data_IF_678438099386
#
_entry.id   IF_678438099386
#
_cell.length_a   1.000
_cell.length_b   1.000
_cell.length_c   1.000
_cell.angle_alpha   90.00
_cell.angle_beta   90.00
_cell.angle_gamma   90.00
#
_symmetry.space_group_name_H-M   'P 1'
#
loop_
_entity.id
_entity.type
_entity.pdbx_description
1 polymer ?
#
# COMPACT_ATOMS: atom_id res chain seq x y z
N UNK A 1 43.39 -8.18 -17.28
CA UNK A 1 44.06 -9.05 -15.76
C UNK A 1 44.50 -8.37 -14.82
N UNK A 2 45.02 -7.34 -15.07
CA UNK A 2 45.42 -6.45 -13.50
C UNK A 2 43.87 -5.98 -12.77
N UNK A 3 43.28 -5.29 -13.59
CA UNK A 3 41.54 -4.86 -13.11
C UNK A 3 41.23 -6.26 -12.81
N UNK A 4 41.04 -7.33 -12.98
CA UNK A 4 40.12 -8.80 -12.45
C UNK A 4 41.19 -8.93 -10.99
N UNK A 5 42.11 -8.92 -11.15
CA UNK A 5 43.30 -9.07 -10.22
C UNK A 5 42.94 -8.67 -8.74
N UNK A 6 42.54 -7.12 -9.05
CA UNK A 6 42.35 -5.97 -8.35
C UNK A 6 40.96 -6.64 -7.70
N UNK A 7 39.87 -6.76 -8.42
CA UNK A 7 38.59 -7.47 -7.96
C UNK A 7 38.42 -8.20 -7.15
N UNK A 8 38.93 -9.57 -7.63
CA UNK A 8 39.57 -10.63 -6.78
C UNK A 8 39.86 -10.54 -5.39
N UNK A 9 40.87 -9.80 -5.61
CA UNK A 9 41.73 -8.82 -4.29
C UNK A 9 40.75 -8.62 -3.34
N UNK A 10 39.74 -7.39 -3.80
CA UNK A 10 38.66 -6.60 -3.06
C UNK A 10 37.64 -7.56 -2.46
N UNK A 11 37.35 -9.01 -3.14
CA UNK A 11 36.17 -9.68 -2.80
C UNK A 11 37.00 -10.67 -1.30
N UNK A 12 38.19 -11.03 -1.61
CA UNK A 12 39.23 -11.56 -0.61
C UNK A 12 39.23 -10.90 0.29
N UNK A 13 38.76 -9.25 0.63
CA UNK A 13 39.37 -8.26 1.58
C UNK A 13 40.70 -7.80 1.94
N UNK A 14 41.73 -8.44 0.84
CA UNK A 14 43.13 -8.31 0.26
C UNK A 14 43.15 -6.55 0.06
N UNK A 15 42.94 -5.42 0.97
CA UNK A 15 43.07 -4.15 0.46
C UNK A 15 44.09 -3.99 0.34
N UNK A 16 45.54 -4.42 0.92
CA UNK A 16 46.30 -3.38 0.37
C UNK A 16 47.08 -4.15 -0.86
N UNK A 17 46.40 -5.25 -1.82
CA UNK A 17 46.99 -5.86 -2.88
C UNK A 17 45.88 -5.62 -4.04
N UNK A 18 44.69 -5.09 -3.29
CA UNK A 18 43.66 -4.07 -4.39
C UNK A 18 43.90 -2.77 -5.02
N UNK A 19 44.83 -2.35 -3.82
CA UNK A 19 45.43 -1.01 -4.28
C UNK A 19 46.60 -1.31 -5.14
N UNK A 20 47.45 -2.12 -4.90
CA UNK A 20 48.93 -2.15 -5.97
C UNK A 20 48.20 -2.42 -6.96
N UNK A 21 47.34 -3.68 -7.36
CA UNK A 21 46.76 -4.35 -8.87
C UNK A 21 46.10 -2.87 -8.90
N UNK A 22 45.09 -2.16 -8.18
CA UNK A 22 44.67 -0.86 -9.21
C UNK A 22 45.49 0.13 -9.80
N UNK A 23 46.56 0.57 -9.19
CA UNK A 23 47.69 1.34 -9.07
C UNK A 23 48.31 1.06 -10.85
N UNK A 24 48.49 -0.15 -10.65
CA UNK A 24 48.55 -1.05 -12.15
C UNK A 24 47.93 -1.12 -13.50
N UNK A 25 46.56 -0.52 -12.99
CA UNK A 25 45.53 -0.53 -14.69
C UNK A 25 45.71 0.71 -15.29
N UNK A 26 46.37 0.85 -16.08
CA UNK A 26 46.54 1.70 -16.97
C UNK A 26 45.89 1.28 -18.61
N UNK A 27 44.71 1.91 -18.74
CA UNK A 27 43.83 1.70 -19.96
C UNK A 27 42.92 2.80 -20.59
N UNK A 28 43.21 3.47 -21.75
CA UNK A 28 42.72 4.57 -22.13
C UNK A 28 41.42 4.14 -22.81
N UNK A 29 40.91 2.83 -22.58
CA UNK A 29 39.16 2.30 -22.85
C UNK A 29 38.37 3.23 -21.54
N UNK A 30 37.52 3.81 -21.85
CA UNK A 30 36.23 4.72 -20.77
C UNK A 30 35.94 3.24 -19.92
N UNK A 31 35.88 2.09 -20.55
CA UNK A 31 34.71 0.99 -20.03
C UNK A 31 35.67 0.49 -18.67
N UNK A 32 36.94 0.42 -18.73
CA UNK A 32 37.84 -0.09 -18.31
C UNK A 32 38.28 0.84 -16.86
N UNK A 33 38.14 2.57 -17.56
CA UNK A 33 38.43 3.35 -16.54
C UNK A 33 37.14 3.31 -15.61
N UNK A 34 35.96 3.35 -16.01
CA UNK A 34 34.80 3.08 -15.27
C UNK A 34 34.94 2.30 -14.46
N UNK A 35 35.35 0.86 -14.47
CA UNK A 35 34.95 -0.29 -14.10
C UNK A 35 36.47 0.09 -12.84
N UNK A 36 37.62 0.40 -13.09
CA UNK A 36 38.36 0.87 -12.30
C UNK A 36 37.89 1.72 -11.16
N UNK A 37 37.17 2.96 -11.57
CA UNK A 37 36.75 3.56 -10.61
C UNK A 37 35.50 3.27 -9.97
N UNK A 38 34.75 1.82 -10.23
CA UNK A 38 33.85 1.23 -9.42
C UNK A 38 34.55 0.63 -8.32
N UNK A 39 35.98 -0.26 -8.44
CA UNK A 39 36.42 -0.72 -7.81
C UNK A 39 37.49 -0.29 -6.47
N UNK A 40 37.47 1.36 -6.88
CA UNK A 40 38.22 1.99 -5.70
C UNK A 40 37.04 2.73 -5.12
N UNK A 41 36.08 3.19 -5.90
CA UNK A 41 34.52 3.21 -4.65
C UNK A 41 34.06 2.44 -4.08
N UNK A 42 34.43 1.09 -4.52
CA UNK A 42 33.75 -0.01 -3.52
C UNK A 42 35.26 -0.50 -2.45
N UNK A 43 36.47 -0.64 -2.59
CA UNK A 43 37.19 -0.17 -1.94
C UNK A 43 37.18 0.75 -0.37
N UNK A 44 37.10 1.90 -1.25
CA UNK A 44 36.78 3.04 0.33
C UNK A 44 35.41 2.77 0.95
N UNK A 45 34.61 2.29 0.41
CA UNK A 45 33.09 1.88 1.02
C UNK A 45 33.75 0.72 2.11
N UNK A 46 34.56 -0.01 1.64
CA UNK A 46 35.30 -1.44 2.32
C UNK A 46 35.93 -0.83 3.66
N UNK A 47 37.10 0.03 3.16
CA UNK A 47 37.93 0.55 4.20
C UNK A 47 37.15 0.92 5.48
N UNK A 48 35.91 1.61 5.18
CA UNK A 48 35.08 2.13 6.16
C UNK A 48 34.71 1.44 7.33
N UNK A 49 35.49 1.57 9.12
CA UNK A 49 34.91 0.50 10.00
C UNK A 49 33.26 0.94 9.77
N UNK A 50 32.71 2.24 9.67
CA UNK A 50 31.54 2.74 9.94
C UNK A 50 31.15 3.74 8.90
N UNK A 51 30.49 3.55 7.76
CA UNK A 51 29.58 4.77 6.97
C UNK A 51 29.74 6.24 7.77
N UNK A 52 30.15 7.23 8.07
CA UNK A 52 30.10 8.11 8.67
C UNK A 52 29.84 9.28 7.65
N UNK A 53 29.51 10.79 8.51
CA UNK A 53 28.39 11.50 8.13
C UNK A 53 29.99 12.09 6.89
N UNK A 54 30.97 12.34 7.60
CA UNK A 54 32.01 12.79 6.55
C UNK A 54 32.20 12.19 5.29
N UNK A 55 32.46 10.39 5.63
CA UNK A 55 32.59 9.38 4.31
C UNK A 55 31.75 9.97 3.40
N UNK A 56 30.50 10.22 3.94
CA UNK A 56 29.29 10.32 2.86
C UNK A 56 28.93 11.65 1.83
N UNK A 57 30.10 12.89 2.79
CA UNK A 57 29.70 14.28 2.20
C UNK A 57 31.25 13.69 1.13
N UNK A 58 32.39 12.83 1.32
CA UNK A 58 33.03 12.31 0.44
C UNK A 58 33.09 11.94 -0.65
N UNK A 59 31.83 10.66 -0.46
CA UNK A 59 31.20 9.85 -1.24
C UNK A 59 31.01 10.84 -2.68
N UNK A 60 29.84 11.48 -1.99
CA UNK A 60 29.25 12.31 -3.56
C UNK A 60 29.89 13.96 -4.05
N UNK A 61 31.10 13.72 -3.04
CA UNK A 61 32.48 14.73 -3.76
C UNK A 61 32.79 14.51 -5.10
N UNK A 62 33.31 13.12 -4.63
CA UNK A 62 34.62 11.87 -5.86
C UNK A 62 33.57 11.59 -6.76
N UNK A 63 32.32 11.92 -6.32
CA UNK A 63 31.16 10.20 -7.19
C UNK A 63 30.05 10.57 -7.66
N UNK A 64 29.75 12.36 -7.64
CA UNK A 64 28.42 12.69 -7.93
C UNK A 64 27.86 12.12 -9.06
N UNK A 65 29.03 12.21 -10.23
CA UNK A 65 28.80 11.74 -11.39
C UNK A 65 28.06 10.30 -11.60
N UNK A 66 28.50 9.51 -10.52
CA UNK A 66 27.75 8.23 -10.66
C UNK A 66 26.48 8.09 -10.15
N UNK A 67 26.44 8.43 -8.99
CA UNK A 67 25.52 8.22 -8.23
C UNK A 67 23.99 9.42 -8.43
N UNK A 68 24.29 10.20 -9.59
CA UNK A 68 23.05 11.09 -10.22
C UNK A 68 23.11 10.95 -11.92
N UNK A 69 23.69 9.87 -11.96
CA UNK A 69 23.34 9.22 -13.49
C UNK A 69 21.60 9.10 -13.53
N UNK A 70 20.94 9.86 -14.24
CA UNK A 70 19.69 9.49 -14.58
C UNK A 70 19.94 9.17 -16.50
N UNK A 71 18.71 8.35 -16.44
CA UNK A 71 18.94 7.72 -17.76
C UNK A 71 18.95 8.81 -19.10
N UNK A 72 19.25 8.82 -19.96
CA UNK A 72 18.83 9.76 -20.69
C UNK A 72 17.08 9.62 -21.58
N UNK A 73 16.35 10.55 -21.51
CA UNK A 73 15.21 10.78 -22.40
C UNK A 73 15.03 10.17 -23.71
N UNK A 74 14.97 8.70 -23.97
CA UNK A 74 15.07 8.53 -25.25
C UNK A 74 13.88 9.84 -26.11
N UNK A 75 14.31 9.88 -27.33
CA UNK A 75 12.87 10.27 -28.42
C UNK A 75 12.03 9.27 -28.24
N UNK A 76 10.66 9.79 -28.42
CA UNK A 76 9.80 8.61 -28.62
C UNK A 76 9.63 7.85 -29.01
N UNK A 77 10.49 7.66 -30.32
CA UNK A 77 10.74 6.68 -31.17
C UNK A 77 11.71 5.64 -31.77
N UNK A 78 12.80 5.82 -30.12
CA UNK A 78 13.56 5.12 -30.10
C UNK A 78 13.71 4.28 -29.26
N UNK A 79 14.12 2.92 -29.42
CA UNK A 79 14.27 1.70 -28.13
C UNK A 79 15.38 1.59 -28.24
N UNK A 80 16.35 2.34 -28.35
CA UNK A 80 18.10 2.08 -28.25
C UNK A 80 18.38 1.99 -26.52
N UNK A 81 18.57 1.18 -25.80
CA UNK A 81 19.48 0.92 -24.63
C UNK A 81 20.78 0.90 -25.27
N UNK A 82 21.14 2.16 -25.26
CA UNK A 82 23.04 1.51 -25.74
C UNK A 82 23.28 0.79 -24.71
N UNK A 83 24.68 -0.04 -24.48
CA UNK A 83 25.25 -0.92 -23.77
C UNK A 83 26.14 -0.16 -22.38
N UNK A 84 26.39 1.08 -23.01
CA UNK A 84 26.67 2.06 -22.52
C UNK A 84 25.88 2.65 -21.03
N UNK A 85 24.88 3.03 -21.32
CA UNK A 85 23.47 3.59 -19.97
C UNK A 85 23.10 2.23 -19.58
N UNK A 86 23.38 1.10 -19.75
CA UNK A 86 22.91 0.17 -18.96
C UNK A 86 24.36 -0.08 -17.94
N UNK A 87 25.21 -0.48 -18.54
CA UNK A 87 26.80 -0.04 -17.91
C UNK A 87 26.91 0.95 -16.46
N UNK A 88 26.24 1.74 -17.13
CA UNK A 88 26.38 2.76 -15.82
C UNK A 88 25.51 2.85 -14.98
N UNK A 89 24.04 2.31 -15.04
CA UNK A 89 23.05 2.03 -14.23
C UNK A 89 23.46 1.02 -13.84
N UNK A 90 24.01 -0.36 -14.04
CA UNK A 90 24.88 -1.32 -13.08
C UNK A 90 25.55 -0.90 -12.23
N UNK A 91 26.43 0.20 -12.38
CA UNK A 91 27.23 0.37 -12.20
C UNK A 91 26.82 1.44 -10.70
N UNK A 92 26.36 2.14 -10.59
CA UNK A 92 25.66 2.69 -9.98
C UNK A 92 24.64 1.93 -8.37
N UNK A 93 24.20 1.08 -9.30
CA UNK A 93 23.58 -0.42 -8.39
C UNK A 93 24.24 -1.19 -7.25
N UNK A 94 25.20 -1.23 -7.69
CA UNK A 94 26.15 -2.56 -7.71
C UNK A 94 27.14 -1.57 -5.70
N UNK A 95 27.25 0.25 -6.33
CA UNK A 95 27.55 0.55 -5.07
C UNK A 95 26.59 0.79 -4.49
N UNK A 96 25.68 1.36 -4.53
CA UNK A 96 24.00 1.19 -3.37
C UNK A 96 23.82 0.04 -2.69
N UNK A 97 23.86 -0.89 -3.15
CA UNK A 97 24.12 -2.44 -2.96
C UNK A 97 24.46 -2.98 -1.76
N UNK A 98 26.23 -2.26 -2.07
CA UNK A 98 27.42 -2.48 -1.16
C UNK A 98 26.62 -1.32 0.17
N UNK A 99 26.32 -0.20 -0.40
CA UNK A 99 26.15 1.22 1.17
C UNK A 99 25.43 0.68 1.59
N UNK A 100 23.50 -0.03 0.92
CA UNK A 100 22.93 -0.33 1.61
C UNK A 100 22.98 -1.97 2.65
N UNK A 101 23.79 -2.57 2.07
CA UNK A 101 24.24 -3.69 3.52
C UNK A 101 25.43 -2.91 4.59
N UNK A 102 25.75 -2.03 4.37
CA UNK A 102 26.76 -1.21 5.21
C UNK A 102 25.67 -0.64 6.16
N UNK A 103 25.02 0.23 5.78
CA UNK A 103 24.05 1.32 6.61
C UNK A 103 23.62 0.16 7.68
N UNK A 104 22.56 -1.14 6.57
CA UNK A 104 22.04 -1.98 7.77
C UNK A 104 22.76 -2.93 8.46
N UNK A 105 24.02 -3.03 8.42
CA UNK A 105 24.74 -3.93 9.23
C UNK A 105 25.35 -2.87 10.57
N UNK A 106 25.38 -1.50 10.33
CA UNK A 106 25.47 -0.43 11.29
C UNK A 106 24.24 0.28 12.27
N UNK A 107 23.12 -0.39 11.86
CA UNK A 107 21.69 -0.44 12.27
C UNK A 107 21.31 0.78 11.79
N UNK A 108 21.41 1.08 11.00
CA UNK A 108 20.87 2.38 10.38
C UNK A 108 19.81 1.74 9.18
N UNK A 109 18.79 1.56 9.19
CA UNK A 109 18.12 0.65 8.53
C UNK A 109 17.07 1.74 7.70
N UNK A 110 16.66 3.44 8.10
CA UNK A 110 16.11 3.82 7.36
C UNK A 110 16.92 4.41 6.03
N UNK A 111 18.30 4.55 5.73
CA UNK A 111 19.50 4.78 4.82
C UNK A 111 19.41 3.22 3.76
N UNK A 112 19.71 2.59 4.78
CA UNK A 112 19.32 1.21 4.16
C UNK A 112 18.01 1.16 3.47
N UNK A 113 16.77 1.26 3.53
CA UNK A 113 16.19 0.76 3.04
C UNK A 113 16.12 2.29 1.60
N UNK A 114 15.71 3.64 2.09
CA UNK A 114 15.81 4.54 0.70
C UNK A 114 16.86 4.32 -0.23
N UNK A 115 18.17 3.67 0.28
CA UNK A 115 18.77 2.97 -1.19
C UNK A 115 18.19 2.33 -2.00
N UNK A 116 17.16 1.22 -1.42
CA UNK A 116 17.08 0.12 -2.35
C UNK A 116 15.31 0.82 -2.76
N UNK A 117 14.59 1.55 -2.09
CA UNK A 117 13.03 2.06 -2.29
C UNK A 117 13.05 3.06 -2.25
N UNK A 118 12.01 3.31 -3.17
CA UNK A 118 11.27 4.55 -3.09
C UNK A 118 10.33 4.42 -1.90
N UNK A 119 9.82 5.68 -0.56
CA UNK A 119 9.33 5.76 0.33
C UNK A 119 8.28 5.30 0.64
N UNK A 120 7.12 5.16 -0.77
CA UNK A 120 6.27 4.23 -0.81
C UNK A 120 6.13 2.81 -0.53
N UNK A 121 6.97 2.33 -0.91
CA UNK A 121 7.10 1.08 -0.74
C UNK A 121 7.34 0.59 1.04
N UNK A 122 7.34 1.42 1.91
CA UNK A 122 7.58 1.22 3.08
C UNK A 122 5.99 0.55 3.79
N UNK A 123 5.25 1.42 2.43
CA UNK A 123 3.48 0.29 2.93
C UNK A 123 3.56 -1.00 2.73
N UNK A 124 4.42 -1.45 1.96
CA UNK A 124 4.18 -3.00 1.54
C UNK A 124 4.67 -4.31 3.02
N UNK A 125 5.51 -3.33 3.88
CA UNK A 125 5.91 -3.89 5.15
C UNK A 125 6.48 -2.78 6.05
N UNK A 126 5.29 -2.72 6.92
CA UNK A 126 5.76 -1.49 7.53
C UNK A 126 6.56 -2.01 9.00
N UNK A 127 7.43 -1.60 8.87
CA UNK A 127 8.89 -1.90 10.12
C UNK A 127 9.06 -0.13 11.09
N UNK A 128 8.78 -0.51 12.18
CA UNK A 128 8.98 0.71 13.03
C UNK A 128 10.34 1.25 13.29
N UNK A 129 11.13 -0.19 13.51
CA UNK A 129 12.82 0.64 13.39
C UNK A 129 13.21 1.65 11.89
N UNK A 130 12.70 1.13 10.86
CA UNK A 130 12.81 2.18 9.84
C UNK A 130 12.22 3.32 9.73
N UNK A 131 10.71 3.17 10.43
CA UNK A 131 10.37 4.37 10.78
C UNK A 131 11.09 5.42 11.71
N UNK A 132 11.01 5.36 12.79
CA UNK A 132 12.17 5.29 13.17
C UNK A 132 13.27 6.06 13.13
N UNK A 133 14.01 5.53 12.15
CA UNK A 133 15.28 5.70 11.26
C UNK A 133 15.36 7.00 10.61
N UNK A 134 13.95 6.89 9.56
CA UNK A 134 13.44 7.76 8.91
C UNK A 134 13.07 8.83 9.47
N UNK A 135 12.32 9.01 10.68
CA UNK A 135 11.99 10.23 11.47
C UNK A 135 13.55 10.99 12.51
N UNK A 136 14.58 10.07 12.73
CA UNK A 136 15.54 10.70 12.92
C UNK A 136 16.32 11.50 11.73
N UNK A 137 16.51 10.72 10.49
CA UNK A 137 16.99 11.39 8.99
C UNK A 137 16.01 12.44 8.86
N UNK A 138 14.96 13.06 9.07
CA UNK A 138 13.69 13.99 8.34
C UNK A 138 14.53 15.14 9.12
N UNK A 139 14.74 14.99 10.89
CA UNK A 139 14.70 15.71 11.69
C UNK A 139 16.34 16.23 12.33
N UNK A 140 17.23 15.28 11.30
CA UNK A 140 18.51 15.63 10.99
C UNK A 140 18.88 17.43 11.03
N UNK A 141 19.61 18.00 11.64
CA UNK A 141 19.82 19.56 11.03
C UNK A 141 20.75 19.83 10.07
N UNK A 142 21.89 19.04 10.43
CA UNK A 142 22.59 19.23 9.23
C UNK A 142 23.09 18.13 8.46
N UNK A 143 21.78 17.74 7.54
CA UNK A 143 21.51 16.23 6.16
C UNK A 143 23.35 16.22 5.45
N UNK A 144 23.84 15.25 5.61
CA UNK A 144 25.37 15.34 4.63
C UNK A 144 24.43 15.22 2.96
N UNK A 145 25.33 15.33 2.43
CA UNK A 145 25.37 15.81 0.50
C UNK A 145 24.36 13.99 0.34
N UNK A 146 24.93 13.11 0.66
CA UNK A 146 24.88 12.20 0.43
C UNK A 146 22.77 11.53 0.87
N UNK A 147 22.97 11.74 2.36
CA UNK A 147 21.47 12.00 2.64
C UNK A 147 19.93 12.99 1.89
N UNK A 148 20.45 14.22 1.45
CA UNK A 148 20.05 15.27 0.81
C UNK A 148 19.56 14.31 -0.47
N UNK A 149 20.55 13.66 -1.05
CA UNK A 149 20.66 13.11 -2.38
C UNK A 149 19.65 11.86 -2.06
N UNK A 150 19.47 10.97 -1.61
CA UNK A 150 18.81 10.11 -0.82
C UNK A 150 17.11 10.51 -0.98
N UNK A 151 17.02 11.30 0.06
CA UNK A 151 15.53 12.03 -0.16
C UNK A 151 14.80 12.65 -1.29
N UNK A 152 15.93 13.29 -2.00
CA UNK A 152 15.55 14.27 -3.65
C UNK A 152 15.36 12.54 -4.19
N UNK A 153 15.96 11.57 -4.23
CA UNK A 153 15.50 10.46 -5.11
C UNK A 153 14.59 9.34 -5.08
N UNK A 154 14.43 9.38 -3.44
CA UNK A 154 13.42 8.41 -3.13
C UNK A 154 12.19 8.78 -2.43
N UNK A 155 12.13 9.87 -1.94
CA UNK A 155 11.16 10.62 -0.89
C UNK A 155 10.59 11.12 -2.11
N UNK A 156 9.10 10.23 -3.22
CA UNK A 156 8.35 10.55 -3.92
C UNK A 156 7.53 9.23 -4.56
N UNK A 157 6.37 9.97 -5.01
CA UNK A 157 5.64 8.62 -5.56
C UNK A 157 6.13 8.55 -7.18
N UNK A 158 6.21 7.28 -7.63
CA UNK A 158 6.54 7.79 -9.21
C UNK A 158 5.49 6.48 -9.67
N UNK A 159 4.78 7.26 -10.62
CA UNK A 159 3.63 6.19 -11.73
C UNK A 159 4.21 6.64 -13.30
N UNK A 160 3.99 5.34 -13.71
CA UNK A 160 4.33 5.30 -15.07
C UNK A 160 2.65 5.54 -16.22
N UNK A 161 2.48 5.96 -16.93
CA UNK A 161 1.49 6.09 -17.52
C UNK A 161 1.93 5.24 -19.01
N UNK A 162 1.33 4.03 -19.26
CA UNK A 162 1.66 3.51 -20.26
C UNK A 162 1.30 3.52 -22.00
N UNK A 163 0.31 4.55 -21.57
CA UNK A 163 -0.66 5.18 -22.60
C UNK A 163 0.41 6.69 -23.01
N UNK A 164 0.33 6.81 -22.05
CA UNK A 164 1.49 8.62 -22.81
C UNK A 164 3.51 8.26 -22.79
N UNK A 165 3.48 7.03 -21.87
CA UNK A 165 5.26 6.55 -22.13
C UNK A 165 6.07 7.68 -21.00
N UNK A 166 4.87 8.22 -20.03
CA UNK A 166 5.44 9.07 -19.09
C UNK A 166 5.69 8.88 -17.78
N UNK A 167 6.82 9.23 -16.98
CA UNK A 167 6.36 9.20 -15.61
C UNK A 167 5.69 10.22 -15.14
N UNK A 168 5.53 10.22 -14.47
CA UNK A 168 4.66 11.38 -13.19
C UNK A 168 5.57 11.19 -11.94
N UNK A 169 6.51 11.88 -11.07
CA UNK A 169 7.13 11.89 -10.23
C UNK A 169 6.42 13.07 -9.53
N UNK A 170 5.83 12.59 -8.31
CA UNK A 170 5.38 13.85 -6.97
C UNK A 170 6.17 13.53 -6.37
N UNK A 171 6.82 14.52 -5.63
CA UNK A 171 8.09 14.94 -4.89
C UNK A 171 6.83 15.44 -3.52
N UNK A 172 7.44 14.55 -2.11
CA UNK A 172 7.12 15.53 -1.33
C UNK A 172 8.14 15.60 0.22
N UNK A 173 7.58 16.09 0.87
CA UNK A 173 8.38 16.25 2.28
C UNK A 173 8.41 14.97 3.34
N UNK A 174 9.80 14.37 3.69
CA UNK A 174 9.66 13.16 4.45
C UNK A 174 8.49 12.90 5.87
N UNK A 175 9.09 14.50 6.28
CA UNK A 175 8.14 14.69 7.72
C UNK A 175 6.64 14.40 7.20
N UNK A 176 6.24 14.95 6.06
CA UNK A 176 4.68 14.63 5.53
C UNK A 176 4.23 13.67 5.00
N UNK A 177 5.27 12.79 4.82
CA UNK A 177 4.88 11.22 4.28
C UNK A 177 4.94 10.13 5.78
N UNK A 178 5.97 10.21 6.30
CA UNK A 178 5.96 10.05 7.74
C UNK A 178 4.66 10.06 8.71
N UNK A 179 4.42 11.43 8.86
CA UNK A 179 3.05 11.86 9.36
C UNK A 179 1.95 11.19 9.01
N UNK A 180 1.86 11.49 7.73
CA UNK A 180 0.41 10.00 7.41
C UNK A 180 0.79 8.55 6.86
N UNK A 181 1.74 8.60 6.90
CA UNK A 181 2.18 6.47 7.56
C UNK A 181 1.46 6.34 8.83
N UNK A 182 2.30 7.21 10.04
CA UNK A 182 2.38 6.70 11.07
C UNK A 182 0.65 7.20 11.40
N UNK A 183 0.01 7.89 11.30
CA UNK A 183 -1.93 8.40 11.57
C UNK A 183 -2.46 7.51 10.63
N UNK A 184 -1.99 6.75 9.40
CA UNK A 184 -2.76 6.10 8.89
C UNK A 184 -2.92 4.38 9.41
N UNK A 185 -1.53 4.32 10.22
CA UNK A 185 -1.31 2.86 10.97
C UNK A 185 -2.18 2.89 12.44
N UNK A 186 -2.46 3.93 12.62
CA UNK A 186 -2.77 4.82 14.20
C UNK A 186 -4.60 4.21 13.56
N UNK A 187 -4.90 4.83 12.67
CA UNK A 187 -6.05 4.89 12.11
C UNK A 187 -6.83 3.57 11.77
N UNK A 188 -5.71 2.42 11.33
CA UNK A 188 -6.61 0.87 11.04
C UNK A 188 -6.34 0.57 12.51
N UNK A 189 -5.57 0.95 13.64
CA UNK A 189 -5.33 0.29 15.15
C UNK A 189 -6.55 1.04 15.89
N UNK A 190 -7.61 1.57 15.48
CA UNK A 190 -8.47 2.49 16.11
C UNK A 190 -7.77 3.83 17.11
N UNK A 191 -6.74 3.81 16.71
CA UNK A 191 -5.93 4.48 18.09
C UNK A 191 -5.96 6.22 17.27
N UNK A 192 -7.71 6.81 17.45
CA UNK A 192 -7.67 7.93 16.58
C UNK A 192 -6.83 9.21 17.29
N UNK A 193 -6.56 9.01 18.31
CA UNK A 193 -6.05 10.18 18.99
C UNK A 193 -4.40 10.88 18.61
N UNK A 194 -3.53 9.65 18.55
CA UNK A 194 -2.48 9.36 18.13
C UNK A 194 -2.71 9.48 16.34
N UNK A 195 -3.57 9.35 15.77
CA UNK A 195 -3.55 8.96 14.42
C UNK A 195 -4.22 10.73 14.10
N UNK A 196 -4.90 11.40 14.78
CA UNK A 196 -5.01 12.77 14.91
C UNK A 196 -3.99 13.56 15.13
N UNK A 197 -3.05 13.60 16.06
CA UNK A 197 -1.61 14.09 16.43
C UNK A 197 -0.27 14.08 15.25
N UNK A 198 -0.62 12.85 14.65
CA UNK A 198 0.47 12.44 13.27
C UNK A 198 -0.13 13.34 12.27
N UNK A 199 -1.19 13.70 11.70
CA UNK A 199 -2.59 13.86 10.80
C UNK A 199 -2.22 15.45 10.83
N UNK A 200 -2.09 16.35 12.09
CA UNK A 200 -2.05 17.44 12.84
C UNK A 200 -1.06 18.21 12.21
N UNK A 201 0.61 17.48 11.46
CA UNK A 201 1.62 17.68 11.18
C UNK A 201 1.96 17.90 9.59
N UNK A 202 0.81 17.74 8.98
CA UNK A 202 0.97 17.30 7.25
C UNK A 202 0.52 18.93 6.98
N UNK A 203 1.31 19.24 5.90
CA UNK A 203 1.02 20.65 5.02
C UNK A 203 -0.22 20.41 4.42
N UNK A 204 -1.48 21.34 4.75
CA UNK A 204 -2.56 21.54 3.46
C UNK A 204 -2.06 21.16 1.99
N UNK A 205 -0.92 21.19 1.33
CA UNK A 205 -0.72 20.86 0.36
C UNK A 205 -0.11 19.46 -0.01
N UNK A 206 0.13 18.78 0.88
CA UNK A 206 0.34 17.53 0.89
C UNK A 206 -0.57 16.60 -0.20
N UNK A 207 -0.04 15.43 -1.10
CA UNK A 207 -0.87 14.55 -2.04
C UNK A 207 0.24 13.63 -2.37
N UNK A 208 -0.08 12.29 -2.46
CA UNK A 208 0.73 11.14 -2.71
C UNK A 208 0.05 10.60 -4.07
N UNK A 209 -0.83 11.44 -4.55
CA UNK A 209 -0.96 10.51 -6.01
C UNK A 209 -1.92 12.15 -7.04
N UNK A 210 -1.67 12.09 -8.13
CA UNK A 210 -2.52 12.68 -8.84
C UNK A 210 -4.20 12.95 -8.19
N UNK A 211 -4.67 14.36 -8.95
CA UNK A 211 -5.95 13.99 -8.18
C UNK A 211 -6.68 13.63 -9.26
N UNK A 212 -6.14 13.82 -10.72
CA UNK A 212 -7.09 13.34 -11.93
C UNK A 212 -6.61 12.53 -12.81
N UNK A 213 -6.55 11.54 -13.78
CA UNK A 213 -6.48 10.86 -15.04
C UNK A 213 -6.72 10.87 -15.98
N UNK A 214 -6.30 10.63 -17.33
CA UNK A 214 -7.61 10.52 -18.11
C UNK A 214 -7.59 9.10 -18.65
N UNK A 215 -9.08 8.91 -18.73
CA UNK A 215 -9.48 7.40 -19.24
C UNK A 215 -9.40 7.51 -20.75
N UNK A 216 -9.05 6.74 -21.61
CA UNK A 216 -8.55 6.48 -22.88
C UNK A 216 -10.19 5.06 -23.04
N UNK A 217 -10.77 5.46 -23.91
CA UNK A 217 -11.64 4.20 -24.45
C UNK A 217 -11.78 4.30 -25.70
N UNK A 218 -11.50 3.12 -26.30
CA UNK A 218 -11.51 3.01 -27.63
C UNK A 218 -11.94 2.35 -28.29
N UNK A 219 -13.18 3.00 -28.97
CA UNK A 219 -14.52 2.40 -29.55
C UNK A 219 -13.99 1.50 -30.76
N UNK A 220 -14.24 -0.11 -31.22
CA UNK A 220 -14.16 -0.72 -32.34
C UNK A 220 -15.03 -0.64 -33.47
N UNK A 221 -16.09 -0.15 -33.03
CA UNK A 221 -17.01 -0.17 -34.08
C UNK A 221 -16.67 1.17 -35.46
N UNK A 222 -16.14 2.02 -34.54
CA UNK A 222 -16.13 3.40 -34.85
C UNK A 222 -14.40 3.76 -35.35
N UNK A 223 -14.05 2.80 -34.89
CA UNK A 223 -12.33 3.12 -34.88
C UNK A 223 -11.96 4.59 -34.12
N UNK A 224 -12.61 5.05 -33.22
CA UNK A 224 -12.48 5.99 -32.47
C UNK A 224 -11.69 5.88 -31.24
N UNK A 225 -10.95 6.69 -30.72
CA UNK A 225 -10.43 6.92 -29.76
C UNK A 225 -11.28 8.17 -28.76
N UNK A 226 -11.85 8.01 -27.96
CA UNK A 226 -12.49 9.14 -26.97
C UNK A 226 -11.32 9.13 -25.66
N UNK A 227 -11.25 10.54 -25.22
CA UNK A 227 -10.41 10.62 -24.09
C UNK A 227 -11.14 11.48 -23.09
N UNK A 228 -11.31 10.86 -22.08
CA UNK A 228 -12.32 11.24 -21.08
C UNK A 228 -11.41 11.60 -19.56
N UNK A 229 -11.81 13.01 -19.25
CA UNK A 229 -10.63 13.26 -18.10
C UNK A 229 -12.04 12.55 -16.29
N UNK A 230 -11.22 12.45 -15.68
CA UNK A 230 -11.70 11.29 -14.06
C UNK A 230 -10.76 11.71 -13.42
N UNK A 231 -11.56 12.25 -12.29
CA UNK A 231 -11.54 12.61 -11.32
C UNK A 231 -11.02 11.87 -10.37
N UNK A 232 -9.87 11.59 -9.87
CA UNK A 232 -9.65 10.60 -8.64
C UNK A 232 -10.71 10.78 -7.28
N UNK A 233 -11.40 9.76 -7.03
CA UNK A 233 -12.47 9.64 -5.61
C UNK A 233 -11.72 9.96 -4.55
N UNK A 234 -10.19 10.00 -4.28
CA UNK A 234 -9.21 10.43 -3.33
C UNK A 234 -7.94 10.68 -3.51
N UNK A 235 -7.40 11.76 -2.90
CA UNK A 235 -6.02 11.46 -3.87
C UNK A 235 -4.38 10.84 -2.73
N UNK A 236 -5.49 9.95 -1.83
CA UNK A 236 -4.64 9.27 -0.51
C UNK A 236 -4.76 10.04 0.70
N UNK A 237 -4.96 11.54 0.72
CA UNK A 237 -4.81 12.31 2.09
C UNK A 237 -6.23 13.06 1.93
N UNK A 238 -6.32 13.40 0.80
CA UNK A 238 -7.79 14.74 0.67
C UNK A 238 -8.50 13.65 0.24
N UNK A 239 -9.96 14.74 -0.11
CA UNK A 239 -11.06 14.18 -0.93
C UNK A 239 -12.11 13.05 -0.63
N UNK A 240 -11.88 12.43 0.73
CA UNK A 240 -12.15 10.83 1.21
C UNK A 240 -13.57 11.45 0.80
N UNK A 241 -14.63 10.85 0.27
CA UNK A 241 -15.96 11.01 0.18
C UNK A 241 -16.50 10.46 1.58
N UNK A 242 -17.52 11.06 2.32
CA UNK A 242 -18.54 10.62 3.22
C UNK A 242 -19.13 9.09 2.92
N UNK A 243 -19.38 8.93 1.52
CA UNK A 243 -19.42 7.35 1.25
C UNK A 243 -18.75 6.38 1.98
N UNK A 244 -17.78 6.44 2.38
CA UNK A 244 -17.04 5.29 3.13
C UNK A 244 -17.24 4.86 4.13
N UNK A 245 -18.86 5.62 4.68
CA UNK A 245 -19.61 5.39 5.95
C UNK A 245 -20.60 4.56 5.07
N UNK A 246 -20.93 4.40 4.00
CA UNK A 246 -22.40 3.64 3.62
C UNK A 246 -21.88 1.95 3.58
N UNK A 247 -22.64 1.29 3.17
CA UNK A 247 -22.81 -0.15 2.95
C UNK A 247 -22.65 -0.29 1.31
N UNK A 248 -21.87 -1.07 0.80
CA UNK A 248 -21.48 -1.60 -0.45
C UNK A 248 -22.15 -3.07 -0.54
N UNK A 249 -22.79 -3.29 -2.05
CA UNK A 249 -23.64 -4.39 -1.91
C UNK A 249 -22.57 -5.78 -1.70
N UNK A 250 -23.30 -6.53 -1.02
CA UNK A 250 -22.38 -7.92 -0.87
C UNK A 250 -21.34 -8.52 -2.83
N UNK A 251 -20.29 -8.84 -2.44
CA UNK A 251 -19.53 -9.62 -3.94
C UNK A 251 -19.74 -8.59 -4.96
N UNK A 252 -20.16 -7.69 -4.57
CA UNK A 252 -19.55 -6.22 -5.63
C UNK A 252 -18.44 -6.43 -5.82
N UNK A 253 -17.40 -6.61 -6.88
CA UNK A 253 -15.95 -6.71 -6.76
C UNK A 253 -15.27 -5.67 -7.90
N UNK A 254 -16.33 -5.33 -8.51
CA UNK A 254 -16.33 -3.95 -9.75
C UNK A 254 -17.20 -2.94 -9.55
N UNK A 255 -17.78 -2.82 -8.72
CA UNK A 255 -18.68 -1.61 -7.56
C UNK A 255 -18.04 -0.39 -7.91
N UNK A 256 -18.61 0.39 -9.02
CA UNK A 256 -17.99 1.97 -9.03
C UNK A 256 -18.42 2.71 -7.35
N UNK A 257 -18.57 3.99 -7.46
CA UNK A 257 -19.16 4.50 -6.51
C UNK A 257 -20.10 5.00 -6.58
N UNK A 258 -21.05 4.78 -7.97
CA UNK A 258 -22.58 4.58 -7.88
C UNK A 258 -23.37 3.38 -7.09
N UNK A 259 -22.23 2.24 -7.10
CA UNK A 259 -23.20 1.29 -6.36
C UNK A 259 -22.99 1.32 -4.70
N UNK A 260 -22.36 2.04 -3.95
CA UNK A 260 -22.09 2.69 -2.95
C UNK A 260 -24.23 2.86 -2.44
N UNK A 261 -25.05 2.06 -2.17
CA UNK A 261 -26.59 1.83 -2.28
C UNK A 261 -27.32 3.01 -1.37
N UNK A 262 -26.75 3.19 -0.03
CA UNK A 262 -27.07 3.53 0.77
C UNK A 262 -26.19 4.04 1.63
N UNK A 263 -26.00 5.77 2.47
CA UNK A 263 -25.48 6.19 3.64
C UNK A 263 -26.51 6.45 4.53
N UNK A 264 -27.26 5.98 5.38
CA UNK A 264 -28.56 5.55 6.19
C UNK A 264 -28.27 6.24 7.42
N UNK A 265 -28.46 7.69 7.95
CA UNK A 265 -28.00 7.87 9.70
C UNK A 265 -26.76 8.91 8.93
N UNK A 266 -26.44 9.01 7.68
CA UNK A 266 -24.99 9.85 7.57
C UNK A 266 -25.61 11.37 7.86
N UNK A 267 -26.98 11.92 7.50
CA UNK A 267 -27.31 13.28 7.53
C UNK A 267 -27.54 13.90 9.50
N UNK A 268 -27.63 12.67 9.99
CA UNK A 268 -27.84 12.87 11.13
C UNK A 268 -26.48 13.75 12.52
N UNK A 269 -25.44 13.06 11.10
CA UNK A 269 -24.31 13.21 11.98
C UNK A 269 -23.08 14.77 11.32
N UNK A 270 -23.69 16.11 11.59
CA UNK A 270 -23.23 17.54 10.72
C UNK A 270 -21.83 17.28 10.63
N UNK A 271 -21.23 16.78 11.59
CA UNK A 271 -19.63 17.08 11.79
C UNK A 271 -19.58 16.47 10.62
N UNK A 272 -19.90 15.53 9.89
CA UNK A 272 -19.90 14.38 8.45
C UNK A 272 -19.54 15.14 7.28
N UNK A 273 -18.27 15.32 7.06
CA UNK A 273 -18.61 16.55 5.69
C UNK A 273 -18.17 15.50 4.37
N UNK A 274 -18.96 16.15 2.63
CA UNK A 274 -19.30 15.14 2.47
C UNK A 274 -17.49 15.14 1.35
N UNK A 275 -16.69 15.14 1.89
CA UNK A 275 -15.20 15.43 1.55
C UNK A 275 -14.49 15.90 2.29
N UNK A 276 -13.64 14.91 2.76
CA UNK A 276 -12.58 14.97 3.94
C UNK A 276 -11.31 14.70 3.68
N UNK A 277 -10.78 15.52 4.17
CA UNK A 277 -8.84 14.81 4.37
C UNK A 277 -8.47 13.84 5.50
N UNK A 278 -7.93 12.99 5.92
CA UNK A 278 -7.50 11.95 6.89
C UNK A 278 -7.32 12.92 8.26
N UNK A 279 -7.19 13.79 8.26
CA UNK A 279 -7.60 14.93 9.57
C UNK A 279 -8.97 14.73 10.00
N UNK A 280 -9.68 15.58 8.99
CA UNK A 280 -11.12 15.48 9.19
C UNK A 280 -11.90 14.54 9.39
N UNK A 281 -11.94 13.47 8.48
CA UNK A 281 -11.81 11.96 8.70
C UNK A 281 -11.57 11.22 10.11
N UNK A 282 -10.80 11.69 10.72
CA UNK A 282 -10.56 11.10 11.88
C UNK A 282 -11.22 11.84 12.96
N UNK A 283 -11.38 13.34 13.35
CA UNK A 283 -12.00 13.90 13.49
C UNK A 283 -13.26 13.13 14.06
N UNK A 284 -14.11 12.97 12.74
CA UNK A 284 -15.00 12.41 12.64
C UNK A 284 -15.57 11.14 13.34
N UNK A 285 -14.29 10.34 13.11
CA UNK A 285 -14.36 8.95 14.00
C UNK A 285 -14.24 9.09 15.24
N UNK A 286 -13.21 10.25 15.82
CA UNK A 286 -13.38 10.33 17.49
C UNK A 286 -15.01 10.55 17.36
N UNK A 287 -15.28 11.44 16.74
CA UNK A 287 -17.08 12.39 17.59
C UNK A 287 -17.83 11.31 17.16
N UNK A 288 -18.32 10.15 16.33
CA UNK A 288 -18.39 8.69 16.23
C UNK A 288 -18.30 7.80 17.17
N UNK A 289 -16.97 7.55 17.75
CA UNK A 289 -16.81 6.51 18.81
C UNK A 289 -17.32 7.25 20.12
N UNK A 290 -17.18 8.64 20.50
CA UNK A 290 -17.77 9.41 21.83
C UNK A 290 -19.39 8.89 21.87
N UNK A 291 -20.43 9.00 20.55
CA UNK A 291 -21.35 8.79 20.81
C UNK A 291 -21.74 7.19 20.49
N UNK A 292 -21.24 6.49 19.77
CA UNK A 292 -20.82 5.39 20.05
C UNK A 292 -21.20 4.22 21.49
N UNK A 293 -20.38 5.04 22.36
CA UNK A 293 -20.00 4.56 23.57
C UNK A 293 -21.14 4.93 24.38
N UNK A 294 -22.26 5.71 24.04
CA UNK A 294 -23.63 5.83 24.91
C UNK A 294 -24.25 5.13 24.66
N UNK A 295 -25.79 5.14 25.61
CA UNK A 295 -26.61 3.30 25.19
C UNK A 295 -27.96 4.11 24.70
N UNK A 296 -27.67 4.60 23.51
CA UNK A 296 -29.09 5.68 22.83
C UNK A 296 -29.03 4.77 21.38
N UNK A 297 -30.07 5.04 20.66
CA UNK A 297 -30.11 5.02 19.28
C UNK A 297 -29.29 5.59 18.56
N UNK A 298 -28.90 7.15 18.66
CA UNK A 298 -27.53 7.52 18.05
C UNK A 298 -26.85 6.80 18.14
N UNK A 299 -26.08 5.88 19.28
CA UNK A 299 -25.05 5.58 19.46
C UNK A 299 -25.25 4.15 18.50
N UNK A 300 -26.24 3.79 18.63
CA UNK A 300 -26.81 2.34 17.43
C UNK A 300 -26.01 2.78 15.91
N UNK A 301 -26.53 3.74 15.30
CA UNK A 301 -26.03 4.69 14.37
C UNK A 301 -25.23 4.76 14.34
N UNK A 302 -24.29 5.80 15.17
CA UNK A 302 -22.79 5.86 15.19
C UNK A 302 -22.09 4.49 15.23
N UNK A 303 -22.51 3.31 15.67
CA UNK A 303 -21.76 1.86 15.41
C UNK A 303 -22.45 1.34 14.03
N UNK A 304 -23.24 1.68 13.80
CA UNK A 304 -23.17 1.28 11.86
C UNK A 304 -22.34 2.05 11.29
N UNK A 305 -22.47 3.36 11.69
CA UNK A 305 -21.38 3.76 10.25
C UNK A 305 -20.00 3.37 10.71
N UNK A 306 -19.37 3.68 11.79
CA UNK A 306 -18.39 2.89 12.05
C UNK A 306 -18.03 1.54 11.62
N UNK A 307 -19.25 0.72 11.94
CA UNK A 307 -18.93 -0.58 10.95
C UNK A 307 -18.69 -1.05 9.86
N UNK A 308 -19.46 -0.06 9.25
CA UNK A 308 -19.51 0.01 7.54
C UNK A 308 -17.87 0.75 7.40
N UNK A 309 -17.45 2.03 7.62
CA UNK A 309 -16.04 2.53 7.99
C UNK A 309 -15.10 1.38 7.73
N UNK A 310 -15.17 0.46 8.90
CA UNK A 310 -14.12 -1.03 8.77
C UNK A 310 -14.47 -1.46 7.91
N UNK A 311 -15.35 -1.75 7.80
CA UNK A 311 -15.68 -3.27 6.38
C UNK A 311 -14.72 -2.65 4.89
N UNK A 312 -15.43 -1.07 4.74
CA UNK A 312 -14.97 -0.11 3.47
C UNK A 312 -13.68 -0.34 3.21
N UNK A 313 -12.85 -0.40 4.29
CA UNK A 313 -11.26 -0.35 4.34
C UNK A 313 -10.80 -1.73 4.29
N UNK A 314 -11.56 -2.56 4.38
CA UNK A 314 -10.79 -3.84 4.48
C UNK A 314 -10.36 -4.38 3.30
N UNK A 315 -9.96 -5.38 2.85
CA UNK A 315 -9.30 -6.22 1.48
C UNK A 315 -10.31 -6.12 0.88
N UNK A 316 -11.81 -5.91 1.16
CA UNK A 316 -12.88 -6.44 -0.05
C UNK A 316 -13.57 -5.01 0.06
N UNK A 317 -13.29 -4.22 1.18
CA UNK A 317 -13.85 -2.86 1.07
C UNK A 317 -13.74 -2.01 -0.57
N UNK A 318 -14.46 -1.30 -1.06
CA UNK A 318 -14.19 -0.50 -2.10
C UNK A 318 -13.01 0.49 -1.47
N UNK A 319 -13.26 1.16 -0.54
CA UNK A 319 -12.16 2.08 -0.14
C UNK A 319 -10.71 1.41 0.95
N UNK A 320 -10.18 0.05 0.25
CA UNK A 320 -9.21 -0.74 1.05
C UNK A 320 -7.85 0.23 0.56
N UNK A 321 -7.53 1.22 0.05
CA UNK A 321 -6.59 2.03 -0.01
C UNK A 321 -6.53 3.15 0.70
N UNK A 322 -7.21 3.33 1.21
CA UNK A 322 -7.53 4.18 2.93
C UNK A 322 -6.42 3.44 3.74
N UNK A 323 -6.33 2.63 4.15
CA UNK A 323 -5.73 1.54 5.47
C UNK A 323 -4.43 1.28 4.54
N UNK A 324 -4.79 0.95 3.91
CA UNK A 324 -3.39 -0.22 2.80
C UNK A 324 -2.86 0.95 1.78
N UNK A 325 -1.26 0.67 2.22
CA UNK A 325 -0.24 1.70 1.33
C UNK A 325 -0.18 0.63 -0.04
N UNK A 326 -0.26 -0.52 -0.12
CA UNK A 326 -0.19 -1.34 -1.34
C UNK A 326 -1.25 -1.02 -2.34
N UNK A 327 -0.94 0.32 -3.62
CA UNK A 327 -1.88 0.65 -4.44
C UNK A 327 -2.10 -0.81 -5.61
N UNK A 328 -1.56 -1.74 -5.17
CA UNK A 328 -1.05 -2.66 -6.63
C UNK A 328 -1.59 -4.27 -5.94
N UNK A 329 -2.75 -4.11 -5.46
CA UNK A 329 -3.47 -5.44 -4.43
C UNK A 329 -4.89 -5.32 -5.47
N UNK A 330 -5.28 -4.23 -7.06
CA UNK A 330 -6.58 -4.18 -7.59
C UNK A 330 -6.90 -6.02 -8.09
N UNK A 331 -6.26 -6.51 -7.73
CA UNK A 331 -6.49 -7.67 -8.05
C UNK A 331 -7.44 -8.41 -6.13
N UNK A 332 -9.03 -7.89 -6.40
CA UNK A 332 -9.86 -8.54 -5.28
C UNK A 332 -9.42 -9.80 -4.47
N UNK A 333 -9.79 -10.41 -3.70
CA UNK A 333 -9.95 -11.48 -3.11
C UNK A 333 -9.01 -12.48 -3.92
N UNK A 334 -7.63 -12.85 -4.15
CA UNK A 334 -7.33 -13.64 -4.71
C UNK A 334 -7.72 -14.49 -4.41
N UNK A 335 -9.07 -15.93 -4.90
CA UNK A 335 -9.21 -16.93 -4.07
C UNK A 335 -8.61 -18.31 -4.70
N UNK A 336 -6.99 -17.94 -5.27
CA UNK A 336 -6.39 -18.94 -5.71
C UNK A 336 -5.01 -18.49 -4.25
N UNK A 337 -4.65 -19.86 -3.49
CA UNK A 337 -3.62 -19.79 -2.46
C UNK A 337 -2.41 -20.06 -3.75
N UNK A 338 -2.20 -18.83 -4.50
CA UNK A 338 -0.78 -19.19 -4.76
C UNK A 338 0.44 -18.11 -4.29
N UNK A 339 -0.37 -17.87 -3.15
CA UNK A 339 0.34 -16.50 -2.19
C UNK A 339 1.37 -17.43 -1.69
N UNK A 340 1.67 -18.58 -1.35
CA UNK A 340 2.67 -19.29 -0.50
C UNK A 340 4.61 -19.66 -0.56
N UNK A 341 4.44 -18.85 -2.24
CA UNK A 341 5.78 -19.55 -2.72
C UNK A 341 6.72 -18.51 -3.21
N UNK A 342 5.94 -16.87 -3.54
CA UNK A 342 7.19 -15.89 -3.86
C UNK A 342 8.01 -14.92 -2.90
N UNK A 343 8.46 -15.99 -1.71
CA UNK A 343 9.72 -15.42 -1.48
C UNK A 343 10.50 -15.02 -2.62
N UNK A 344 10.39 -13.90 -3.08
CA UNK A 344 11.53 -12.67 -3.51
C UNK A 344 12.22 -12.57 -2.44
N UNK A 345 13.45 -13.40 -2.65
CA UNK A 345 14.63 -13.19 -1.90
C UNK A 345 15.44 -11.80 -3.08
N UNK A 346 14.84 -11.00 -2.60
CA UNK A 346 15.27 -9.64 -3.02
C UNK A 346 16.02 -8.88 -2.40
N UNK A 347 17.32 -9.57 -2.28
CA UNK A 347 17.89 -8.28 -2.26
C UNK A 347 18.27 -7.87 -0.29
N UNK A 348 19.03 -8.58 0.31
CA UNK A 348 19.65 -8.52 1.85
C UNK A 348 18.41 -7.84 2.87
N UNK A 349 17.36 -6.81 2.40
CA UNK A 349 16.73 -6.32 3.17
C UNK A 349 14.85 -6.42 3.35
N UNK A 350 14.70 -6.67 2.07
CA UNK A 350 13.25 -6.84 2.07
C UNK A 350 12.92 -7.92 1.67
N UNK A 351 12.15 -8.38 2.37
CA UNK A 351 10.95 -9.70 2.03
C UNK A 351 10.11 -8.95 1.14
N UNK A 352 9.86 -8.89 -0.02
CA UNK A 352 8.91 -7.95 -1.29
C UNK A 352 8.33 -9.14 -1.09
N UNK A 353 7.15 -8.95 -0.04
CA UNK A 353 5.64 -10.39 -0.59
C UNK A 353 5.04 -10.03 -2.18
N UNK A 354 5.83 -10.78 -2.62
CA UNK A 354 5.25 -11.34 -3.83
C UNK A 354 3.35 -10.83 -3.93
N UNK A 355 3.17 -11.46 -5.17
CA UNK A 355 1.49 -10.89 -5.61
C UNK A 355 0.64 -11.69 -4.88
N UNK A 356 0.71 -12.07 -3.83
CA UNK A 356 -0.22 -12.45 -2.81
C UNK A 356 0.08 -12.07 -1.63
N UNK A 357 0.02 -10.91 -1.30
CA UNK A 357 0.28 -10.59 -0.10
C UNK A 357 -0.84 -11.52 1.04
N UNK A 358 -0.12 -11.41 2.32
CA UNK A 358 -0.84 -12.05 3.91
C UNK A 358 -1.95 -11.31 4.23
N UNK A 359 -2.50 -12.31 3.37
CA UNK A 359 -4.21 -11.81 3.93
C UNK A 359 -4.41 -11.58 5.92
N UNK A 360 -4.20 -10.63 6.49
CA UNK A 360 -4.87 -10.34 7.76
C UNK A 360 -6.53 -10.39 8.15
N UNK A 361 -6.62 -11.15 8.77
CA UNK A 361 -8.28 -10.88 8.80
C UNK A 361 -8.53 -9.70 9.81
N UNK A 362 -8.83 -8.18 8.81
CA UNK A 362 -9.39 -6.96 9.32
C UNK A 362 -10.33 -6.94 9.37
N UNK A 363 -11.60 -7.83 9.38
CA UNK A 363 -13.31 -7.73 9.41
C UNK A 363 -13.55 -7.13 10.69
N UNK A 364 -12.63 -8.01 11.81
CA UNK A 364 -12.97 -7.92 13.33
C UNK A 364 -13.31 -6.46 13.82
N UNK A 365 -12.75 -5.28 13.56
CA UNK A 365 -13.47 -3.94 13.91
C UNK A 365 -14.34 -3.83 13.48
N UNK A 366 -14.91 -4.41 12.25
CA UNK A 366 -16.24 -3.77 12.04
C UNK A 366 -17.31 -4.36 11.98
N UNK A 367 -17.31 -5.73 12.50
CA UNK A 367 -18.13 -6.88 13.51
C UNK A 367 -18.23 -6.62 14.56
N UNK A 368 -17.51 -5.96 15.29
CA UNK A 368 -17.53 -5.04 16.40
C UNK A 368 -18.31 -4.33 16.72
N UNK A 369 -18.32 -3.38 15.81
CA UNK A 369 -19.27 -2.22 15.94
C UNK A 369 -20.07 -2.42 15.00
N UNK A 370 -20.70 -3.32 14.60
CA UNK A 370 -21.52 -3.92 14.03
C UNK A 370 -22.78 -4.59 15.06
N UNK A 371 -21.88 -5.50 16.04
CA UNK A 371 -22.80 -6.13 16.84
C UNK A 371 -23.11 -5.40 17.51
N UNK A 372 -22.17 -4.31 18.44
CA UNK A 372 -22.94 -3.19 19.06
C UNK A 372 -24.34 -2.26 18.90
N UNK A 373 -23.96 -1.82 17.57
CA UNK A 373 -24.97 -1.57 17.14
C UNK A 373 -26.29 -2.54 16.98
N UNK A 374 -26.45 -3.78 16.66
CA UNK A 374 -27.09 -4.84 16.68
C UNK A 374 -28.13 -4.23 18.06
N UNK A 375 -26.92 -4.68 19.64
CA UNK A 375 -27.32 -4.82 20.31
C UNK A 375 -28.42 -3.59 20.97
N UNK A 376 -28.24 -2.00 20.77
CA UNK A 376 -28.70 -0.77 20.75
C UNK A 376 -29.40 -0.63 20.45
N UNK A 377 -30.15 -0.98 19.49
CA UNK A 377 -30.93 -0.24 18.61
C UNK A 377 -32.25 -1.45 18.87
N UNK A 378 -33.35 -0.87 18.97
CA UNK A 378 -34.91 -1.80 18.90
C UNK A 378 -35.45 -1.46 17.78
N UNK A 379 -35.01 -1.02 16.18
CA UNK A 379 -35.86 -0.83 15.56
C UNK A 379 -35.22 -2.07 14.62
N UNK A 380 -36.36 -2.51 14.18
CA UNK A 380 -36.64 -4.21 13.22
C UNK A 380 -35.64 -3.59 11.91
N UNK A 381 -36.30 -2.26 11.21
CA UNK A 381 -35.35 -1.81 9.80
C UNK A 381 -33.79 -1.82 10.02
N UNK A 382 -33.58 -0.95 11.23
CA UNK A 382 -32.22 -1.06 11.46
C UNK A 382 -31.58 -2.54 11.69
N UNK A 383 -31.62 -3.31 12.13
CA UNK A 383 -31.50 -4.90 12.66
C UNK A 383 -31.60 -5.59 11.77
N UNK A 384 -32.32 -5.30 10.13
CA UNK A 384 -32.42 -6.54 9.18
C UNK A 384 -30.77 -5.55 8.33
N UNK A 385 -31.06 -4.54 8.74
CA UNK A 385 -29.84 -3.73 8.05
C UNK A 385 -28.14 -3.92 8.35
N UNK A 386 -28.46 -4.24 9.85
CA UNK A 386 -27.18 -4.49 10.49
C UNK A 386 -26.85 -5.88 10.28
N UNK A 387 -27.47 -7.25 10.33
CA UNK A 387 -27.20 -8.16 9.40
C UNK A 387 -27.18 -8.52 7.82
N UNK A 388 -27.75 -7.58 7.78
CA UNK A 388 -27.14 -7.50 6.21
C UNK A 388 -25.63 -7.03 5.78
N UNK A 389 -25.06 -6.26 7.18
CA UNK A 389 -23.57 -5.68 6.69
C UNK A 389 -22.84 -6.53 7.19
N UNK A 390 -23.37 -7.71 8.77
CA UNK A 390 -22.47 -8.45 8.76
C UNK A 390 -22.17 -9.35 8.28
N UNK A 391 -23.51 -9.88 7.42
CA UNK A 391 -23.19 -11.07 6.33
C UNK A 391 -21.65 -11.06 5.54
N UNK A 392 -21.72 -9.52 5.29
CA UNK A 392 -20.59 -9.31 4.35
C UNK A 392 -19.12 -9.55 5.27
N UNK A 393 -19.01 -9.42 6.44
CA UNK A 393 -18.09 -9.91 7.32
C UNK A 393 -17.68 -11.67 7.13
N UNK A 394 -18.80 -12.01 7.19
CA UNK A 394 -18.85 -13.51 7.30
C UNK A 394 -18.14 -14.02 5.74
N UNK A 395 -19.17 -12.90 4.66
CA UNK A 395 -18.29 -13.56 3.65
C UNK A 395 -16.51 -13.13 2.91
N UNK A 396 -16.38 -12.19 3.87
CA UNK A 396 -15.14 -11.76 3.71
C UNK A 396 -14.32 -12.73 4.31
N UNK A 397 -14.27 -13.30 5.38
CA UNK A 397 -13.84 -14.29 6.30
C UNK A 397 -13.72 -15.56 5.48
N UNK A 398 -14.75 -16.01 4.69
CA UNK A 398 -14.64 -17.52 4.07
C UNK A 398 -14.22 -17.25 3.02
N UNK A 399 -13.40 -16.03 2.20
CA UNK A 399 -12.72 -15.65 1.77
C UNK A 399 -11.15 -15.83 1.94
N UNK A 400 -10.71 -15.44 2.96
CA UNK A 400 -9.69 -15.23 4.18
C UNK A 400 -9.53 -16.78 4.97
N UNK A 401 -10.53 -17.89 4.87
CA UNK A 401 -10.37 -18.97 5.40
C UNK A 401 -9.32 -19.75 5.08
N UNK A 402 -8.33 -19.95 6.48
CA UNK A 402 -7.41 -20.90 6.33
C UNK A 402 -7.29 -22.64 6.41
N UNK A 403 -8.85 -22.81 6.53
CA UNK A 403 -9.65 -24.17 7.09
C UNK A 403 -8.86 -25.44 6.24
N UNK A 404 -8.72 -25.94 6.48
CA UNK A 404 -7.87 -27.33 5.79
C UNK A 404 -8.79 -28.32 5.07
N UNK A 405 -10.26 -28.03 5.59
CA UNK A 405 -11.23 -28.48 4.76
C UNK A 405 -11.57 -28.03 3.44
N UNK A 406 -11.40 -26.76 3.77
CA UNK A 406 -12.16 -25.77 2.35
C UNK A 406 -10.64 -25.86 1.24
N UNK A 407 -9.42 -25.81 2.12
CA UNK A 407 -8.21 -25.92 1.60
C UNK A 407 -8.16 -26.97 0.57
N UNK A 408 -8.40 -27.91 0.93
CA UNK A 408 -8.60 -29.21 0.14
C UNK A 408 -9.54 -29.79 -0.50
N UNK A 409 -10.80 -28.89 -0.50
CA UNK A 409 -11.72 -28.90 -1.46
C UNK A 409 -11.78 -27.36 -2.85
N UNK A 410 -10.88 -26.79 -2.21
CA UNK A 410 -10.52 -26.00 -3.68
C UNK A 410 -9.45 -26.59 -4.82
N UNK A 411 -8.78 -27.83 -4.30
CA UNK A 411 -7.62 -28.33 -4.54
C UNK A 411 -8.44 -28.94 -6.47
N UNK A 412 -9.53 -29.37 -6.07
CA UNK A 412 -10.24 -29.71 -7.35
C UNK A 412 -11.52 -29.28 -7.27
N UNK A 413 -11.69 -27.98 -7.37
CA UNK A 413 -12.76 -26.73 -7.17
C UNK A 413 -13.75 -27.13 -8.02
N UNK A 414 -13.77 -27.42 -9.15
CA UNK A 414 -14.82 -27.86 -10.44
C UNK A 414 -15.84 -28.95 -9.99
N UNK A 415 -15.40 -30.08 -9.27
CA UNK A 415 -16.08 -31.37 -8.55
C UNK A 415 -16.54 -30.75 -7.11
N UNK A 416 -16.33 -29.94 -6.40
CA UNK A 416 -16.42 -29.82 -5.09
C UNK A 416 -17.18 -28.72 -4.79
N UNK A 417 -17.63 -28.06 -6.19
CA UNK A 417 -18.70 -26.62 -5.87
C UNK A 417 -19.76 -27.09 -5.33
N UNK A 418 -20.30 -27.90 -4.92
CA UNK A 418 -21.60 -27.79 -4.26
C UNK A 418 -21.12 -28.35 -2.51
N UNK A 419 -19.99 -29.00 -2.63
CA UNK A 419 -19.37 -29.44 -1.27
C UNK A 419 -19.17 -27.41 -0.56
N UNK A 420 -18.64 -27.29 -1.32
CA UNK A 420 -17.45 -25.43 -1.30
C UNK A 420 -18.90 -24.70 -0.54
N UNK A 421 -20.10 -25.25 -1.35
CA UNK A 421 -21.39 -23.92 -1.15
C UNK A 421 -22.10 -24.53 0.05
N UNK A 422 -22.12 -26.08 0.61
CA UNK A 422 -21.78 -26.19 1.82
C UNK A 422 -21.59 -25.95 2.89
N UNK A 423 -20.18 -26.26 2.30
CA UNK A 423 -19.47 -25.51 3.79
C UNK A 423 -19.24 -24.15 4.21
N UNK A 424 -19.80 -23.54 3.01
CA UNK A 424 -20.40 -21.94 2.97
C UNK A 424 -21.28 -21.25 3.79
N UNK A 425 -22.52 -22.07 3.53
CA UNK A 425 -23.50 -22.23 3.81
C UNK A 425 -23.63 -22.28 5.59
N UNK A 426 -23.00 -23.69 5.82
CA UNK A 426 -22.78 -24.35 7.12
C UNK A 426 -21.98 -23.16 8.14
N UNK A 427 -20.49 -22.84 7.57
CA UNK A 427 -19.66 -21.85 8.70
C UNK A 427 -20.15 -20.30 8.13
N UNK A 428 -20.63 -19.94 7.46
CA UNK A 428 -20.47 -18.62 7.34
C UNK A 428 -21.81 -17.67 6.68
N UNK A 429 -23.14 -18.42 6.85
CA UNK A 429 -24.01 -17.85 6.63
C UNK A 429 -25.32 -17.82 7.55
N UNK A 430 -24.74 -17.55 9.24
CA UNK A 430 -25.14 -17.56 10.18
C UNK A 430 -25.99 -15.70 9.85
N UNK A 431 -25.65 -14.89 9.54
CA UNK A 431 -26.36 -13.88 9.62
C UNK A 431 -27.42 -13.50 8.49
N UNK A 432 -27.61 -14.59 7.60
CA UNK A 432 -28.60 -14.72 6.62
C UNK A 432 -29.73 -15.65 6.95
N UNK A 433 -29.15 -16.75 7.79
CA UNK A 433 -30.35 -17.41 8.82
C UNK A 433 -31.12 -16.13 9.70
N UNK A 434 -30.26 -15.65 10.31
CA UNK A 434 -30.98 -14.73 11.43
C UNK A 434 -31.50 -13.31 10.72
N UNK A 435 -31.27 -12.86 9.49
CA UNK A 435 -31.61 -12.07 8.74
C UNK A 435 -33.47 -12.46 7.73
N UNK A 436 -33.89 -13.92 7.50
CA UNK A 436 -34.79 -14.59 7.48
C UNK A 436 -35.47 -14.02 8.65
N UNK A 437 -35.46 -13.58 10.03
CA UNK A 437 -36.47 -13.03 10.80
C UNK A 437 -37.04 -12.47 11.00
N UNK A 438 -36.45 -11.26 10.23
CA UNK A 438 -36.95 -9.63 9.79
C UNK A 438 -37.69 -10.07 8.73
N UNK A 439 -38.29 -10.86 8.05
CA UNK A 439 -38.86 -11.01 6.71
C UNK A 439 -39.66 -10.08 6.33
N UNK A 440 -40.58 -9.34 7.83
CA UNK A 440 -41.76 -8.50 7.72
C UNK A 440 -40.53 -7.04 7.27
N UNK A 441 -39.73 -6.60 7.59
CA UNK A 441 -39.17 -5.47 6.87
C UNK A 441 -39.08 -4.97 5.60
N UNK A 442 -38.97 -3.55 5.32
CA UNK A 442 -38.64 -3.10 4.00
C UNK A 442 -37.42 -3.82 3.61
N UNK A 443 -36.57 -3.25 4.19
CA UNK A 443 -35.29 -3.45 4.38
C UNK A 443 -34.77 -5.34 3.99
N UNK A 444 -35.36 -5.96 4.22
CA UNK A 444 -35.38 -7.16 3.87
C UNK A 444 -35.69 -7.74 2.69
N UNK A 445 -37.05 -6.96 2.24
CA UNK A 445 -37.26 -6.92 1.05
C UNK A 445 -36.45 -6.50 0.00
N UNK A 446 -36.28 -5.14 0.35
CA UNK A 446 -34.96 -4.81 -0.28
C UNK A 446 -33.75 -5.28 -0.94
N UNK A 447 -32.94 -6.26 0.15
CA UNK A 447 -32.06 -6.73 -0.07
C UNK A 447 -32.13 -7.87 -0.77
N UNK A 448 -33.35 -8.87 -0.76
CA UNK A 448 -34.03 -9.64 -1.46
C UNK A 448 -34.07 -9.87 -2.72
N UNK A 449 -34.46 -8.35 -3.20
CA UNK A 449 -34.33 -8.18 -4.70
C UNK A 449 -33.20 -7.61 -5.32
N UNK A 450 -32.53 -7.31 -4.55
CA UNK A 450 -31.17 -6.51 -4.63
C UNK A 450 -29.54 -7.83 -5.21
N UNK A 451 -29.88 -8.22 -3.62
CA UNK A 451 -28.58 -9.14 -3.99
C UNK A 451 -29.16 -10.75 -4.03
N UNK A 452 -29.08 -11.13 -5.64
CA UNK A 452 -28.66 -12.15 -5.70
C UNK A 452 -28.19 -13.36 -4.55
N UNK A 453 -27.11 -13.47 -3.75
CA UNK A 453 -27.01 -14.20 -2.95
C UNK A 453 -27.72 -14.41 -1.85
N UNK A 454 -28.29 -13.76 -1.61
CA UNK A 454 -29.58 -13.87 -0.54
C UNK A 454 -30.56 -14.22 -0.99
N UNK A 455 -31.07 -13.85 -2.32
CA UNK A 455 -31.92 -14.47 -2.88
C UNK A 455 -31.70 -16.28 -3.09
N UNK A 456 -30.99 -16.61 -3.58
CA UNK A 456 -30.61 -17.43 -3.99
C UNK A 456 -30.70 -18.78 -2.87
N UNK A 457 -29.99 -18.29 -1.49
CA UNK A 457 -30.06 -18.45 -0.31
C UNK A 457 -31.14 -18.48 0.76
N UNK A 458 -32.09 -18.04 0.69
CA UNK A 458 -33.72 -17.73 0.94
C UNK A 458 -34.88 -19.05 0.13
N UNK A 459 -34.27 -18.93 -1.07
CA UNK A 459 -34.99 -19.70 -2.20
C UNK A 459 -34.30 -21.35 -1.55
N UNK A 460 -33.29 -21.78 -1.64
CA UNK A 460 -33.16 -23.24 -1.34
C UNK A 460 -32.07 -23.38 0.08
N UNK A 461 -31.97 -22.80 0.80
CA UNK A 461 -31.88 -23.12 2.58
C UNK A 461 -33.10 -22.32 3.50
#
# INVERSE_FOLDING_TARGET
YKRQVAYLNLLNKNFSETKTYLAKVNSTSKEFQQQKKVIEILLEIFEQKKISDSFENQLMQKYASILNYEYPKLPEDVYDYSDEDDQKMNLKNVILDVLGNRYFLQGDKGKAFLIHNEITQLGSNPDWAIINDLDKLDKKSNKTAFEKYLINAKVKSSSWDWRTEKSTDIQFKLSDYLADFKGTLYLGEMKFDLAKKEFEKIDQKYHTSESAYFVYDYDYTTEKESKTWVENQFDGYHNIPNKIFGYNKIECFNCDENQVIATPYLNEFKFIKPKMSKLELTNAMIELNKIAKKNTEEAAKANYLLGNFFYNTTTLGYYRYLLTFDRNNDNGPKFNNYGDQYEATSNFFYKSFGWGGNYVDNFTPSENYLKKAFDSTKDKEMKAQILFALSKNEQGRFYNAKDPVLKRLYENQYDNEEKILAFKVANYRSNFKNLKQYSDTKIYQEIKSNCKYFDYYTNNF
#
